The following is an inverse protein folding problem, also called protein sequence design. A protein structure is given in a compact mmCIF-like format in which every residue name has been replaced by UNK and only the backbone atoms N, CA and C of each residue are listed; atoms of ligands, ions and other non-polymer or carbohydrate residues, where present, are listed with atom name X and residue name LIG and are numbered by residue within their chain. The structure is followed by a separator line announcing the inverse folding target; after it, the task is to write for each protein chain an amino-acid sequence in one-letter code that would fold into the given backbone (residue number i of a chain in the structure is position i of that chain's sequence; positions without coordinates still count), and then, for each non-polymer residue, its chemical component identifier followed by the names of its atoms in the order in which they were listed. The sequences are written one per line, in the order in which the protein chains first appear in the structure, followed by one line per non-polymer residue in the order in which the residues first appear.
data_IF_962551528639
#
_entry.id   IF_962551528639
#
_cell.length_a   1.000
_cell.length_b   1.000
_cell.length_c   1.000
_cell.angle_alpha   90.00
_cell.angle_beta   90.00
_cell.angle_gamma   90.00
#
_symmetry.space_group_name_H-M   'P 1'
#
loop_
_entity.id
_entity.type
_entity.pdbx_description
1 polymer ?
#
# COMPACT_ATOMS: atom_id res chain seq x y z
N UNK A 1 18.68 -11.13 -13.53
CA UNK A 1 17.53 -11.53 -12.39
C UNK A 1 16.71 -12.85 -13.28
N UNK A 2 16.83 -14.26 -13.12
CA UNK A 2 16.31 -15.37 -13.41
C UNK A 2 15.37 -15.89 -12.73
N UNK A 3 13.91 -15.41 -13.23
CA UNK A 3 12.61 -16.42 -12.67
C UNK A 3 11.79 -15.21 -12.10
N UNK A 4 11.27 -13.98 -12.73
CA UNK A 4 10.40 -13.27 -12.83
C UNK A 4 9.04 -13.38 -13.45
N UNK A 5 7.92 -14.67 -12.83
CA UNK A 5 6.85 -14.71 -13.84
C UNK A 5 5.83 -13.38 -13.58
N UNK A 6 5.68 -13.06 -14.96
CA UNK A 6 4.20 -12.15 -14.88
C UNK A 6 3.17 -12.76 -14.78
N UNK A 7 2.90 -11.59 -13.08
CA UNK A 7 1.36 -12.24 -12.99
C UNK A 7 0.36 -11.61 -13.58
N UNK A 8 -1.01 -12.82 -13.27
CA UNK A 8 -2.15 -12.21 -14.45
C UNK A 8 -2.95 -11.03 -13.68
N UNK A 9 -3.76 -10.23 -13.77
CA UNK A 9 -4.54 -9.36 -13.23
C UNK A 9 -5.40 -10.03 -12.07
N UNK A 10 -5.94 -11.22 -12.18
CA UNK A 10 -6.74 -11.88 -11.09
C UNK A 10 -5.90 -11.71 -10.04
N UNK A 11 -4.65 -12.31 -10.13
CA UNK A 11 -3.56 -13.09 -8.84
C UNK A 11 -2.70 -11.52 -8.33
N UNK A 12 -2.70 -10.41 -8.99
CA UNK A 12 -2.93 -9.19 -8.40
C UNK A 12 -3.49 -8.43 -7.79
N UNK A 13 -4.87 -9.05 -7.44
CA UNK A 13 -5.99 -8.61 -6.98
C UNK A 13 -6.31 -9.50 -5.63
N UNK A 14 -5.79 -10.46 -5.56
CA UNK A 14 -5.51 -12.03 -4.87
C UNK A 14 -4.12 -11.24 -3.91
N UNK A 15 -3.49 -10.50 -4.06
CA UNK A 15 -2.25 -9.99 -3.20
C UNK A 15 -2.94 -9.42 -1.71
N UNK A 16 -3.02 -9.52 -1.02
CA UNK A 16 -2.92 -8.78 -0.35
C UNK A 16 -1.82 -7.69 0.41
N UNK A 17 -2.21 -6.51 -0.30
CA UNK A 17 -1.21 -5.64 0.06
C UNK A 17 -1.15 -5.11 1.32
N UNK A 18 -0.68 -5.35 2.35
CA UNK A 18 -0.29 -5.62 3.30
C UNK A 18 -1.11 -4.61 4.20
N UNK A 19 -0.69 -4.22 5.30
CA UNK A 19 -2.04 -3.56 6.27
C UNK A 19 -2.48 -1.86 6.06
N UNK A 20 -2.25 -1.84 4.39
CA UNK A 20 -2.80 -0.22 3.94
C UNK A 20 -4.03 -0.34 4.54
N UNK A 21 -4.81 0.90 5.04
CA UNK A 21 -6.37 1.06 5.19
C UNK A 21 -6.56 1.47 3.71
N UNK A 22 -8.24 1.09 3.44
CA UNK A 22 -8.97 1.74 2.52
C UNK A 22 -9.29 2.72 3.05
N UNK A 23 -9.03 4.31 2.20
CA UNK A 23 -9.15 5.71 2.22
C UNK A 23 -10.37 6.15 1.34
N UNK A 24 -11.08 6.48 1.72
CA UNK A 24 -12.24 7.14 1.05
C UNK A 24 -11.40 7.82 -0.19
N UNK A 25 -12.78 8.14 -1.16
CA UNK A 25 -12.81 8.31 -2.48
C UNK A 25 -11.67 9.58 -3.33
N UNK A 26 -11.57 10.33 -2.28
CA UNK A 26 -10.46 11.16 -2.78
C UNK A 26 -9.60 11.41 -1.71
N UNK A 27 -8.85 10.27 -1.05
CA UNK A 27 -7.54 9.96 -0.27
C UNK A 27 -7.35 8.85 -0.66
N UNK A 28 -5.52 8.72 -0.20
CA UNK A 28 -4.82 7.20 -0.40
C UNK A 28 -3.91 7.45 0.99
N UNK A 29 -3.84 5.79 0.98
CA UNK A 29 -3.18 5.34 2.05
C UNK A 29 -1.69 5.83 1.76
N UNK A 30 -1.10 6.40 3.14
CA UNK A 30 0.39 6.86 2.94
C UNK A 30 1.12 6.14 4.10
N UNK A 31 2.33 5.82 3.84
CA UNK A 31 3.51 5.79 5.09
C UNK A 31 4.20 7.00 5.60
N UNK A 32 3.15 7.28 6.66
CA UNK A 32 3.70 8.22 7.49
C UNK A 32 5.09 8.12 8.45
N UNK A 33 5.57 6.89 8.94
CA UNK A 33 6.35 6.45 9.44
C UNK A 33 6.34 4.86 10.13
N UNK A 34 6.54 4.81 10.87
CA UNK A 34 7.06 2.90 11.65
C UNK A 34 6.83 3.31 12.79
N UNK A 35 5.51 2.52 13.68
CA UNK A 35 6.22 2.09 14.98
C UNK A 35 7.29 1.52 15.59
N UNK A 36 7.00 1.59 17.09
CA UNK A 36 7.96 1.25 17.68
C UNK A 36 8.29 -0.33 17.82
N UNK A 37 8.00 -1.57 17.22
CA UNK A 37 7.83 -2.59 16.56
C UNK A 37 8.80 -2.39 15.13
N UNK A 38 8.72 -1.35 14.46
CA UNK A 38 8.97 -1.49 12.94
C UNK A 38 7.93 -1.56 11.92
N UNK A 39 6.70 -1.35 12.44
CA UNK A 39 5.52 -1.70 11.60
C UNK A 39 5.47 -0.47 11.16
N UNK A 40 4.91 -0.45 9.03
CA UNK A 40 4.44 0.89 9.00
C UNK A 40 3.11 1.60 9.48
N UNK A 41 3.35 2.72 9.80
CA UNK A 41 2.05 3.74 10.64
C UNK A 41 1.25 4.19 9.38
N UNK A 42 -0.07 4.04 8.74
CA UNK A 42 -0.48 4.06 7.93
C UNK A 42 -1.34 5.46 7.99
N UNK A 43 -2.05 6.57 7.44
CA UNK A 43 -2.46 7.18 7.60
C UNK A 43 -3.24 8.15 5.82
N UNK A 44 -4.22 8.49 5.85
CA UNK A 44 -5.21 8.38 4.67
C UNK A 44 -4.82 10.59 4.61
N UNK A 45 -3.86 10.16 3.22
CA UNK A 45 -4.03 12.15 2.85
C UNK A 45 -4.20 12.16 1.31
N UNK A 46 -5.02 13.54 1.32
CA UNK A 46 -5.01 13.86 -0.19
C UNK A 46 -3.99 13.53 -1.31
N UNK A 47 -4.52 13.44 -2.40
CA UNK A 47 -3.86 12.76 -3.29
C UNK A 47 -2.82 13.38 -3.99
N UNK A 48 -3.22 14.81 -3.63
CA UNK A 48 -1.79 15.79 -3.91
C UNK A 48 -0.76 15.84 -2.90
N UNK A 49 -0.84 14.91 -2.09
CA UNK A 49 0.09 14.91 -0.60
C UNK A 49 1.50 14.11 -1.24
N UNK A 50 3.17 14.24 -1.61
CA UNK A 50 3.82 13.81 -2.04
C UNK A 50 4.60 12.51 -0.45
N UNK A 51 3.81 11.59 -0.45
CA UNK A 51 4.24 9.77 -0.36
C UNK A 51 4.74 9.05 -0.92
#
# INVERSE_FOLDING_TARGET
MKNLKKLSKRDLKTIVAGSAPTCDLDYKACVMGSDANGAPIWDCVPPSYPC
#
